data_IF_114301020350
#
_entry.id   IF_114301020350
#
_cell.length_a   1.000
_cell.length_b   1.000
_cell.length_c   1.000
_cell.angle_alpha   90.00
_cell.angle_beta   90.00
_cell.angle_gamma   90.00
#
_symmetry.space_group_name_H-M   'P 1'
#
loop_
_entity.id
_entity.type
_entity.pdbx_description
1 polymer ?
#
# COMPACT_ATOMS: atom_id res chain seq x y z
N UNK A 1 30.74 11.21 25.28
CA UNK A 1 30.19 12.87 24.60
C UNK A 1 28.38 12.07 24.61
N UNK A 2 27.60 12.69 25.50
CA UNK A 2 26.22 12.89 26.03
C UNK A 2 26.11 13.34 23.83
N UNK A 3 24.93 12.14 23.35
CA UNK A 3 24.35 12.57 22.21
C UNK A 3 23.27 13.50 22.54
N UNK A 4 22.62 14.29 22.83
CA UNK A 4 21.20 14.68 22.88
C UNK A 4 20.37 14.24 21.59
N UNK A 5 19.35 13.64 22.41
CA UNK A 5 18.62 13.08 21.03
C UNK A 5 17.34 14.37 20.87
N UNK A 6 17.56 15.11 19.78
CA UNK A 6 16.52 16.35 18.83
C UNK A 6 15.22 15.29 19.77
N UNK A 7 14.66 16.71 20.49
CA UNK A 7 13.47 16.30 20.73
C UNK A 7 11.77 16.74 20.26
N UNK A 8 11.07 15.79 19.88
CA UNK A 8 10.08 16.29 18.72
C UNK A 8 8.95 17.15 19.57
N UNK A 9 8.93 18.27 18.43
CA UNK A 9 7.61 19.45 19.16
C UNK A 9 6.88 19.11 18.44
N UNK A 10 5.63 18.95 19.45
CA UNK A 10 4.21 18.42 18.36
C UNK A 10 3.42 19.96 17.61
N UNK A 11 3.54 20.53 16.28
CA UNK A 11 3.57 21.34 15.60
C UNK A 11 1.40 21.32 16.13
N UNK A 12 1.10 22.78 16.16
CA UNK A 12 -0.29 23.21 16.43
C UNK A 12 -0.93 22.79 15.15
N UNK A 13 -1.93 22.46 14.94
CA UNK A 13 -2.95 21.84 14.09
C UNK A 13 -3.33 22.87 13.36
N UNK A 14 -2.83 23.04 12.10
CA UNK A 14 -3.70 23.97 11.22
C UNK A 14 -4.49 22.77 10.44
N UNK A 15 -5.81 23.18 10.19
CA UNK A 15 -6.45 22.49 9.42
C UNK A 15 -5.94 21.86 8.36
N UNK A 16 -5.85 20.27 7.98
CA UNK A 16 -4.92 19.91 7.50
C UNK A 16 -5.41 19.75 5.84
N UNK A 17 -4.91 19.79 4.94
CA UNK A 17 -5.58 20.16 3.46
C UNK A 17 -5.85 19.06 2.87
N UNK A 18 -6.66 18.71 1.91
CA UNK A 18 -7.11 17.63 0.99
C UNK A 18 -6.13 17.05 0.29
N UNK A 19 -5.01 17.50 -0.20
CA UNK A 19 -4.02 17.63 -0.44
C UNK A 19 -3.38 16.10 0.46
N UNK A 20 -3.07 16.90 1.81
CA UNK A 20 -2.67 15.92 2.66
C UNK A 20 -3.09 14.85 2.95
N UNK A 21 -4.62 14.38 2.72
CA UNK A 21 -5.65 13.06 3.41
C UNK A 21 -4.94 12.40 2.08
N UNK A 22 -4.69 12.39 0.76
CA UNK A 22 -4.16 11.42 -0.18
C UNK A 22 -2.61 10.87 0.31
N UNK A 23 -2.24 11.76 0.67
CA UNK A 23 -0.69 11.29 0.24
C UNK A 23 0.45 11.33 1.50
N UNK A 24 -0.53 11.37 3.12
CA UNK A 24 -0.37 11.34 4.23
C UNK A 24 -0.46 9.95 5.08
N UNK A 25 0.70 9.52 5.40
CA UNK A 25 0.83 8.35 6.21
C UNK A 25 0.37 7.24 5.05
N UNK A 26 1.42 7.14 4.04
CA UNK A 26 1.83 6.10 2.79
C UNK A 26 2.86 5.45 3.08
N UNK A 27 1.91 3.80 3.13
CA UNK A 27 3.41 3.19 3.60
C UNK A 27 4.18 2.98 2.34
N UNK A 28 5.94 2.55 1.74
CA UNK A 28 5.68 2.46 0.80
C UNK A 28 5.56 1.02 0.17
N UNK A 29 5.37 1.00 -1.21
CA UNK A 29 4.49 0.30 -1.30
C UNK A 29 4.54 -0.47 -2.59
N UNK A 30 4.92 -1.83 -2.87
CA UNK A 30 5.42 -2.01 -4.64
C UNK A 30 4.03 -1.35 -5.45
N UNK A 31 4.44 -0.99 -6.78
CA UNK A 31 3.15 -0.48 -7.28
C UNK A 31 2.35 0.51 -7.38
N UNK A 32 2.32 1.39 -5.86
CA UNK A 32 2.11 2.83 -5.58
C UNK A 32 1.73 3.55 -6.50
N UNK A 33 0.47 3.76 -6.64
CA UNK A 33 -0.08 4.63 -7.52
C UNK A 33 0.15 5.91 -7.15
N UNK A 34 1.05 6.56 -6.49
CA UNK A 34 0.76 7.86 -5.55
C UNK A 34 1.58 8.78 -6.91
N UNK A 35 2.61 8.43 -7.93
CA UNK A 35 2.81 9.22 -8.72
C UNK A 35 1.81 8.88 -10.14
N UNK A 36 1.10 8.17 -10.50
CA UNK A 36 -0.10 7.77 -11.20
C UNK A 36 -1.23 8.77 -11.02
N UNK A 37 -1.74 9.26 -10.02
CA UNK A 37 -2.86 9.35 -9.62
C UNK A 37 -3.79 10.39 -10.56
N UNK A 38 -2.85 11.18 -11.25
CA UNK A 38 -2.83 12.46 -12.09
C UNK A 38 -3.53 11.81 -13.48
N UNK A 39 -2.71 10.34 -14.02
CA UNK A 39 -3.54 9.40 -14.79
C UNK A 39 -4.64 9.06 -14.64
N UNK A 40 -4.77 8.37 -13.65
CA UNK A 40 -5.69 7.92 -13.21
C UNK A 40 -7.51 8.79 -12.99
N UNK A 41 -6.71 10.07 -12.53
CA UNK A 41 -8.16 11.31 -12.43
C UNK A 41 -8.11 11.38 -14.06
N UNK A 42 -7.12 11.59 -15.25
CA UNK A 42 -7.68 11.84 -16.16
C UNK A 42 -8.63 10.82 -16.53
N UNK A 43 -7.87 9.28 -16.14
CA UNK A 43 -9.47 8.17 -16.61
C UNK A 43 -10.51 8.49 -16.52
N UNK A 44 -10.80 8.76 -14.89
CA UNK A 44 -12.19 8.95 -14.31
C UNK A 44 -12.56 10.06 -14.68
N UNK A 45 -12.07 11.19 -15.21
CA UNK A 45 -12.85 12.42 -16.17
C UNK A 45 -13.39 11.58 -17.80
N UNK A 46 -12.39 10.96 -17.75
CA UNK A 46 -13.34 9.95 -19.30
C UNK A 46 -14.57 9.49 -18.81
N UNK A 47 -14.88 9.41 -17.85
CA UNK A 47 -16.46 8.68 -17.81
C UNK A 47 -17.64 10.03 -17.38
N UNK A 48 -17.26 10.67 -17.64
CA UNK A 48 -18.27 12.16 -17.18
C UNK A 48 -18.74 12.07 -15.94
N UNK A 49 -17.89 10.65 -14.89
CA UNK A 49 -18.63 11.17 -13.61
C UNK A 49 -18.02 11.84 -12.66
N UNK A 50 -18.98 13.12 -11.85
CA UNK A 50 -18.31 13.77 -10.56
C UNK A 50 -19.10 13.18 -9.54
N UNK A 51 -19.43 12.04 -8.90
CA UNK A 51 -20.05 11.30 -8.23
C UNK A 51 -20.90 9.83 -8.47
N UNK A 52 -20.99 9.33 -7.63
CA UNK A 52 -21.36 7.60 -7.94
C UNK A 52 -20.48 7.14 -6.58
N UNK A 53 -20.48 5.27 -7.44
CA UNK A 53 -20.17 4.68 -6.31
C UNK A 53 -18.56 4.03 -7.24
N UNK A 54 -17.39 3.93 -6.23
CA UNK A 54 -16.16 3.90 -6.78
C UNK A 54 -15.84 2.26 -5.89
N UNK A 55 -15.24 1.33 -6.68
CA UNK A 55 -14.63 0.25 -5.97
C UNK A 55 -13.44 0.05 -6.46
N UNK A 56 -12.66 -0.05 -5.23
CA UNK A 56 -11.05 -0.70 -5.35
C UNK A 56 -11.05 -1.85 -5.60
N UNK A 57 -10.62 -2.85 -6.03
CA UNK A 57 -10.80 -4.28 -5.96
C UNK A 57 -9.04 -4.49 -5.27
N UNK A 58 -8.27 -3.43 -5.64
CA UNK A 58 -6.85 -4.01 -5.14
C UNK A 58 -5.97 -2.81 -4.44
N UNK A 59 -6.70 -2.29 -3.31
CA UNK A 59 -6.35 -0.82 -2.96
C UNK A 59 -5.70 -0.66 -2.37
N UNK A 60 -4.69 -2.28 -1.42
CA UNK A 60 -2.81 -1.97 -1.50
C UNK A 60 -2.90 -0.83 -0.66
N UNK A 61 -1.75 0.03 -0.67
CA UNK A 61 -1.81 1.53 0.19
C UNK A 61 -3.11 2.30 0.41
N UNK A 62 -3.85 2.14 -0.43
CA UNK A 62 -5.15 2.76 -0.34
C UNK A 62 -5.35 4.54 -1.15
N UNK A 63 -4.22 4.39 -1.84
CA UNK A 63 -3.53 5.66 -2.23
C UNK A 63 -4.82 6.23 -3.55
N UNK A 64 -5.39 5.36 -3.93
CA UNK A 64 -6.25 5.56 -5.38
C UNK A 64 -7.95 5.38 -4.42
N UNK A 65 -8.29 4.96 -3.90
CA UNK A 65 -9.30 4.69 -3.08
C UNK A 65 -9.43 6.39 -2.34
N UNK A 66 -8.28 6.72 -1.67
CA UNK A 66 -8.45 8.17 -1.04
C UNK A 66 -8.83 9.39 -2.54
N UNK A 67 -8.23 9.32 -3.29
CA UNK A 67 -8.57 9.97 -4.55
C UNK A 67 -10.09 10.07 -4.53
N UNK A 68 -10.19 8.64 -4.84
CA UNK A 68 -11.73 8.56 -5.46
C UNK A 68 -13.19 9.20 -4.06
N UNK A 69 -12.40 8.72 -2.78
CA UNK A 69 -12.54 9.60 -2.00
C UNK A 69 -12.92 11.27 -1.73
N UNK A 70 -11.90 11.69 -2.08
CA UNK A 70 -11.58 12.93 -2.30
C UNK A 70 -12.56 13.61 -3.35
N UNK A 71 -12.41 12.94 -4.07
CA UNK A 71 -13.41 13.78 -5.75
C UNK A 71 -14.83 13.29 -5.35
N UNK A 72 -15.52 12.77 -3.84
CA UNK A 72 -16.74 12.60 -3.87
C UNK A 72 -17.57 11.72 -4.16
N UNK A 73 -17.02 10.39 -4.65
CA UNK A 73 -17.15 8.92 -4.79
C UNK A 73 -17.39 8.33 -3.34
N UNK A 74 -18.99 7.51 -3.09
CA UNK A 74 -18.86 6.42 -2.18
C UNK A 74 -17.93 5.22 -2.60
N UNK A 75 -16.88 5.30 -1.84
CA UNK A 75 -15.83 4.25 -2.13
C UNK A 75 -15.99 2.85 -1.54
N UNK A 76 -16.03 1.58 -1.75
CA UNK A 76 -15.55 0.50 -1.68
C UNK A 76 -13.96 0.51 -1.81
N UNK A 77 -13.29 0.17 -0.97
CA UNK A 77 -11.90 0.05 -1.04
C UNK A 77 -11.85 -1.96 -0.40
N UNK A 78 -11.47 -2.83 -1.24
CA UNK A 78 -11.11 -4.20 -1.00
C UNK A 78 -9.13 -4.35 -1.64
N UNK A 79 -9.36 -5.33 -0.45
CA UNK A 79 -7.95 -6.14 -0.37
C UNK A 79 -7.97 -7.50 0.40
N UNK A 80 -7.35 -8.64 -0.27
CA UNK A 80 -7.38 -9.43 0.95
C UNK A 80 -6.40 -9.20 1.92
N UNK A 81 -5.19 -8.36 1.99
CA UNK A 81 -4.22 -8.53 2.88
C UNK A 81 -4.64 -7.74 3.87
N UNK A 82 -4.48 -8.31 4.96
CA UNK A 82 -4.75 -7.53 6.53
C UNK A 82 -4.63 -6.27 6.71
N UNK A 83 -3.18 -6.11 6.62
CA UNK A 83 -2.63 -4.70 6.62
C UNK A 83 -3.45 -3.53 5.78
N UNK A 84 -3.72 -3.74 4.26
CA UNK A 84 -4.65 -3.08 3.55
C UNK A 84 -5.77 -3.02 4.33
N UNK A 85 -6.54 -3.54 4.34
CA UNK A 85 -8.21 -3.76 5.00
C UNK A 85 -8.22 -2.84 6.32
N UNK A 86 -6.75 -2.84 6.97
CA UNK A 86 -6.91 -1.92 8.50
C UNK A 86 -6.49 -0.45 8.06
N UNK A 87 -5.85 -0.41 7.00
CA UNK A 87 -5.63 1.11 6.22
C UNK A 87 -6.77 1.31 6.06
N UNK A 88 -7.66 0.79 5.41
CA UNK A 88 -8.90 1.47 4.71
C UNK A 88 -9.87 1.71 5.70
N UNK A 89 -10.19 0.80 6.64
CA UNK A 89 -10.87 1.01 7.71
C UNK A 89 -10.83 2.48 8.49
N UNK A 90 -9.21 2.49 8.79
CA UNK A 90 -8.32 3.98 9.41
C UNK A 90 -9.07 4.97 8.42
N UNK A 91 -8.84 4.87 7.43
CA UNK A 91 -8.65 5.85 6.76
C UNK A 91 -9.77 6.52 5.10
N UNK A 92 -10.36 5.10 4.92
CA UNK A 92 -11.28 5.46 3.69
C UNK A 92 -13.16 5.25 4.31
N UNK A 93 -13.29 4.35 5.21
CA UNK A 93 -14.01 4.34 6.10
C UNK A 93 -14.25 6.09 7.16
N UNK A 94 -13.53 5.93 7.37
CA UNK A 94 -13.76 6.78 8.45
C UNK A 94 -14.23 8.12 8.10
N UNK A 95 -15.12 8.74 7.91
CA UNK A 95 -15.46 10.25 7.69
C UNK A 95 -14.99 11.43 9.08
N UNK A 96 -14.82 11.13 10.00
CA UNK A 96 -14.74 11.60 11.69
C UNK A 96 -13.64 10.93 12.23
N UNK A 97 -12.69 11.66 12.86
CA UNK A 97 -12.10 10.62 13.63
C UNK A 97 -12.87 10.06 14.84
N UNK A 98 -13.08 8.53 15.23
CA UNK A 98 -13.38 7.71 15.80
C UNK A 98 -13.85 8.50 17.04
N UNK A 99 -14.58 7.93 18.26
CA UNK A 99 -14.63 9.13 19.45
C UNK A 99 -13.57 8.48 20.30
N UNK A 100 -12.91 7.21 20.67
CA UNK A 100 -12.53 6.51 21.69
C UNK A 100 -12.55 7.05 23.16
N UNK A 101 -14.35 6.97 23.32
CA UNK A 101 -15.19 7.10 24.34
C UNK A 101 -14.59 6.66 25.89
N UNK A 102 -14.21 5.01 25.83
CA UNK A 102 -13.73 4.11 26.70
C UNK A 102 -12.48 4.99 27.26
N UNK A 103 -11.80 5.29 25.93
CA UNK A 103 -10.42 5.58 26.54
C UNK A 103 -10.05 7.23 26.94
N UNK A 104 -11.41 7.76 26.67
CA UNK A 104 -11.32 9.49 27.29
C UNK A 104 -11.01 10.31 26.00
N UNK A 105 -11.22 9.99 24.56
CA UNK A 105 -10.79 10.11 23.39
C UNK A 105 -9.47 10.16 22.44
N UNK A 106 -9.93 10.56 21.01
CA UNK A 106 -8.91 9.70 20.61
C UNK A 106 -7.14 10.69 20.78
N UNK A 107 -7.17 11.50 20.98
CA UNK A 107 -5.68 12.17 21.70
C UNK A 107 -5.25 11.65 22.71
N UNK A 108 -6.00 11.31 23.68
CA UNK A 108 -5.51 10.36 24.85
C UNK A 108 -5.22 8.94 24.74
N UNK A 109 -6.20 8.56 23.59
CA UNK A 109 -5.72 6.95 23.46
C UNK A 109 -4.38 6.54 22.62
N UNK A 110 -4.01 7.79 21.90
CA UNK A 110 -2.71 8.08 21.30
C UNK A 110 -1.93 8.11 22.12
N UNK A 111 -1.97 8.96 23.15
CA UNK A 111 -0.74 9.67 24.19
C UNK A 111 -0.27 8.24 25.23
N UNK A 112 -1.38 7.78 25.30
CA UNK A 112 -1.53 6.79 26.49
C UNK A 112 -0.48 5.46 26.02
N UNK A 113 -0.41 5.10 24.30
CA UNK A 113 0.17 3.95 23.43
C UNK A 113 1.52 4.87 23.46
N UNK A 114 1.91 6.15 23.25
CA UNK A 114 3.15 6.76 23.24
C UNK A 114 3.96 6.53 24.34
N UNK A 115 3.31 6.63 25.51
CA UNK A 115 3.82 6.80 26.88
C UNK A 115 4.20 5.50 27.81
N UNK A 116 3.67 4.24 26.62
CA UNK A 116 3.91 3.09 27.51
C UNK A 116 5.54 2.72 27.52
N UNK A 117 5.97 1.93 28.43
CA UNK A 117 7.13 1.71 29.16
C UNK A 117 7.00 0.74 27.95
N UNK A 118 8.81 0.36 26.99
CA UNK A 118 8.85 -1.15 26.13
C UNK A 118 8.97 -1.94 27.20
N UNK A 119 8.36 -2.87 26.36
CA UNK A 119 8.46 -4.57 26.84
C UNK A 119 9.17 -5.68 26.17
N UNK A 120 9.85 -6.39 26.61
CA UNK A 120 10.60 -7.53 25.71
C UNK A 120 9.33 -8.61 25.22
N UNK A 121 8.96 -8.95 24.03
CA UNK A 121 8.00 -9.47 23.18
C UNK A 121 8.42 -10.23 21.47
N UNK A 122 6.94 -10.44 20.89
CA UNK A 122 7.55 -10.84 19.66
C UNK A 122 8.48 -10.68 18.74
N UNK A 123 8.31 -8.84 18.19
CA UNK A 123 8.96 -7.95 17.70
C UNK A 123 10.36 -7.75 18.24
N UNK A 124 10.57 -7.53 19.75
CA UNK A 124 11.90 -7.67 20.03
C UNK A 124 12.74 -8.64 20.03
N UNK A 125 11.94 -10.35 19.94
CA UNK A 125 12.90 -11.46 20.03
C UNK A 125 12.81 -11.97 18.81
N UNK A 126 12.12 -11.83 18.05
CA UNK A 126 12.12 -12.32 16.75
C UNK A 126 12.68 -11.26 14.83
N UNK A 127 12.31 -10.04 16.00
CA UNK A 127 12.39 -9.22 14.50
C UNK A 127 13.66 -8.03 15.03
N UNK A 128 14.49 -8.24 15.54
CA UNK A 128 15.33 -7.26 16.27
C UNK A 128 16.54 -7.71 16.98
N UNK A 129 17.72 -7.16 16.62
CA UNK A 129 19.60 -8.07 17.10
C UNK A 129 19.40 -7.52 18.76
N UNK A 130 19.79 -8.37 19.72
CA UNK A 130 19.68 -8.21 21.24
C UNK A 130 20.77 -7.03 21.56
N UNK A 131 21.46 -6.75 20.66
CA UNK A 131 22.52 -5.62 21.02
C UNK A 131 22.17 -4.14 19.45
N UNK A 132 21.71 -3.43 19.75
CA UNK A 132 21.53 -2.50 18.66
C UNK A 132 22.83 -2.13 18.46
N UNK A 133 24.19 -2.07 19.46
CA UNK A 133 25.23 -1.26 18.64
C UNK A 133 26.37 -2.46 18.38
N UNK A 134 25.85 -3.68 18.69
CA UNK A 134 26.49 -5.22 18.25
C UNK A 134 26.23 -5.87 17.64
N UNK A 135 24.94 -5.77 16.68
CA UNK A 135 24.53 -6.97 15.74
C UNK A 135 25.37 -7.71 15.43
N UNK A 136 25.30 -9.28 15.23
CA UNK A 136 25.59 -10.58 14.77
C UNK A 136 25.02 -10.50 13.29
N UNK A 137 25.53 -9.92 12.53
CA UNK A 137 24.67 -9.85 11.02
C UNK A 137 24.82 -11.17 10.17
N UNK A 138 25.25 -12.13 11.08
CA UNK A 138 24.94 -13.48 10.56
C UNK A 138 23.67 -14.51 11.00
N UNK A 139 23.17 -13.60 12.25
CA UNK A 139 22.21 -14.72 13.00
C UNK A 139 21.10 -13.90 13.26
N UNK A 140 21.48 -12.40 13.53
CA UNK A 140 20.29 -11.18 14.13
C UNK A 140 19.64 -10.97 12.76
N UNK A 141 17.85 -10.93 13.13
CA UNK A 141 17.50 -9.80 12.09
C UNK A 141 17.22 -8.75 12.85
N UNK A 142 17.54 -7.99 11.53
CA UNK A 142 17.78 -6.46 12.04
C UNK A 142 16.54 -5.83 11.36
N UNK A 143 15.48 -5.87 11.22
CA UNK A 143 13.89 -5.14 10.88
C UNK A 143 13.71 -3.96 11.85
N UNK A 144 14.15 -3.93 12.49
CA UNK A 144 13.89 -3.12 13.58
C UNK A 144 15.25 -2.76 14.83
N UNK A 145 15.80 -1.85 15.38
CA UNK A 145 16.33 -1.54 16.38
C UNK A 145 15.30 -2.07 17.60
N UNK A 146 15.86 -2.49 18.20
CA UNK A 146 15.46 -3.23 19.64
C UNK A 146 14.81 -2.12 20.51
N UNK A 147 14.96 -1.04 20.61
CA UNK A 147 13.83 0.15 21.56
C UNK A 147 12.55 -0.37 20.47
N UNK A 148 12.67 -0.35 19.70
CA UNK A 148 11.70 0.29 18.75
C UNK A 148 10.99 -1.30 18.73
N UNK A 149 10.99 -2.48 18.30
CA UNK A 149 11.06 -3.81 18.98
C UNK A 149 9.84 -3.54 20.00
N UNK A 150 10.72 -3.44 21.32
CA UNK A 150 10.17 -3.02 22.37
C UNK A 150 9.09 -2.52 22.45
N UNK A 151 8.70 -1.17 22.16
CA UNK A 151 7.88 -0.60 22.20
C UNK A 151 6.53 -0.65 21.06
N UNK A 152 7.36 -1.55 20.15
CA UNK A 152 6.12 -1.92 19.15
C UNK A 152 5.02 -2.83 19.70
N UNK A 153 5.57 -3.58 20.57
CA UNK A 153 5.59 -5.14 21.86
C UNK A 153 4.33 -4.26 22.41
N UNK A 154 4.66 -3.39 22.99
CA UNK A 154 4.41 -2.85 24.40
C UNK A 154 2.72 -1.94 23.94
N UNK A 155 3.04 -1.14 22.47
CA UNK A 155 1.78 -0.61 21.85
C UNK A 155 0.78 -1.99 21.61
N UNK A 156 0.78 -3.07 20.99
CA UNK A 156 -0.29 -4.12 20.49
C UNK A 156 -0.41 -4.66 21.29
N UNK A 157 -0.03 -5.01 22.18
CA UNK A 157 -0.23 -6.21 23.39
C UNK A 157 -1.53 -4.75 24.15
N UNK A 158 -1.08 -3.67 24.36
CA UNK A 158 -2.29 -2.54 24.99
C UNK A 158 -3.60 -3.00 24.14
N UNK A 159 -3.41 -2.44 22.37
CA UNK A 159 -4.36 -2.46 21.86
C UNK A 159 -4.89 -3.66 21.87
N UNK A 160 -4.28 -4.83 21.75
CA UNK A 160 -5.31 -6.24 22.06
C UNK A 160 -5.91 -6.49 23.07
N UNK A 161 -5.45 -5.56 24.62
CA UNK A 161 -6.28 -5.80 25.62
C UNK A 161 -7.60 -4.99 25.59
N UNK A 162 -7.55 -3.85 24.78
CA UNK A 162 -8.70 -2.69 24.77
C UNK A 162 -9.51 -3.27 23.77
N UNK A 163 -9.09 -4.04 22.73
CA UNK A 163 -10.11 -4.87 21.95
C UNK A 163 -10.86 -5.96 22.60
N UNK A 164 -9.73 -6.59 23.53
CA UNK A 164 -10.30 -8.03 23.93
C UNK A 164 -11.51 -7.55 25.32
N UNK A 165 -11.06 -6.66 26.24
CA UNK A 165 -11.92 -5.32 27.11
C UNK A 165 -12.86 -5.42 26.57
N UNK A 166 -13.11 -4.83 25.21
CA UNK A 166 -14.70 -4.32 24.60
C UNK A 166 -14.20 -3.06 24.38
N UNK A 167 -13.14 -2.10 25.38
CA UNK A 167 -12.51 -0.88 25.04
C UNK A 167 -12.73 0.11 23.90
N UNK A 168 -12.41 -0.66 22.84
CA UNK A 168 -12.32 0.11 21.38
C UNK A 168 -13.14 -0.70 20.39
N UNK A 169 -14.02 0.07 19.61
CA UNK A 169 -14.49 -0.42 18.91
C UNK A 169 -13.81 -1.26 17.55
N UNK A 170 -13.89 -1.96 16.30
CA UNK A 170 -13.57 -2.27 15.50
C UNK A 170 -12.87 -1.22 14.18
N UNK A 171 -14.04 0.00 14.63
CA UNK A 171 -12.97 1.18 13.40
C UNK A 171 -11.94 1.91 14.18
N UNK A 172 -12.33 2.13 16.04
CA UNK A 172 -11.34 2.45 16.77
C UNK A 172 -10.35 1.51 16.21
N UNK A 173 -10.41 0.37 16.48
CA UNK A 173 -9.10 -0.67 15.99
C UNK A 173 -8.54 -0.25 14.41
N UNK A 174 -9.46 -0.35 13.33
CA UNK A 174 -8.85 0.18 12.34
C UNK A 174 -8.15 1.45 12.21
N UNK A 175 -8.50 1.62 13.01
CA UNK A 175 -7.83 3.61 12.75
C UNK A 175 -6.67 3.60 13.56
N UNK A 176 -6.79 2.80 14.90
CA UNK A 176 -5.48 2.42 15.32
C UNK A 176 -4.49 2.00 14.54
N UNK A 177 -4.73 0.57 13.84
CA UNK A 177 -3.59 -0.12 12.67
C UNK A 177 -3.44 1.26 11.52
N UNK A 178 -4.09 1.80 11.22
CA UNK A 178 -3.74 2.74 10.14
C UNK A 178 -2.56 3.11 10.75
N UNK A 179 -2.16 4.04 11.42
CA UNK A 179 -1.25 5.20 11.95
C UNK A 179 -0.05 4.04 12.39
N UNK A 180 -0.43 2.42 13.13
CA UNK A 180 0.57 1.36 13.84
C UNK A 180 1.52 1.24 12.77
N UNK A 181 0.68 0.69 11.80
CA UNK A 181 0.98 -0.46 10.19
C UNK A 181 2.20 1.03 9.78
N UNK A 182 1.94 2.67 9.51
CA UNK A 182 2.32 3.44 8.49
C UNK A 182 3.79 3.65 9.67
N UNK A 183 3.68 3.73 11.19
CA UNK A 183 4.89 4.22 12.10
C UNK A 183 5.71 2.92 11.81
N UNK A 184 5.21 1.68 11.98
CA UNK A 184 6.08 0.39 12.20
C UNK A 184 6.84 0.35 10.80
N UNK A 185 6.49 0.74 9.63
CA UNK A 185 6.54 0.42 8.18
C UNK A 185 7.88 2.01 8.20
N UNK A 186 7.75 2.97 8.83
CA UNK A 186 8.90 3.99 9.08
C UNK A 186 9.78 3.83 9.60
N UNK A 187 10.00 3.32 10.92
CA UNK A 187 10.89 3.06 11.47
C UNK A 187 11.52 1.66 11.03
N UNK A 188 11.58 0.83 9.99
CA UNK A 188 12.43 -0.08 9.34
C UNK A 188 13.21 -0.51 8.75
N UNK A 189 14.04 -0.84 9.19
CA UNK A 189 15.34 -0.78 8.42
C UNK A 189 15.36 -1.86 7.13
N UNK A 190 14.71 -2.02 6.25
CA UNK A 190 13.95 -1.92 4.94
C UNK A 190 14.25 -1.16 3.88
N UNK A 191 14.19 -1.81 2.66
CA UNK A 191 14.06 -0.41 1.33
C UNK A 191 12.33 -0.73 0.74
N UNK A 192 11.32 -0.35 1.96
CA UNK A 192 9.98 -0.52 1.99
C UNK A 192 9.29 -1.96 1.82
N UNK A 193 10.35 -3.04 1.53
CA UNK A 193 9.39 -4.18 1.31
C UNK A 193 10.18 -5.06 2.74
N UNK A 194 9.26 -6.28 3.61
CA UNK A 194 9.56 -6.53 4.49
C UNK A 194 10.13 -8.36 4.34
N UNK A 195 10.23 -8.58 3.19
CA UNK A 195 11.22 -9.67 2.39
C UNK A 195 12.77 -9.66 2.82
N UNK A 196 13.47 -9.09 3.04
CA UNK A 196 14.53 -8.52 4.23
C UNK A 196 14.85 -6.99 4.96
N UNK A 197 15.57 -7.19 5.03
CA UNK A 197 16.66 -6.31 5.95
C UNK A 197 17.60 -5.98 4.95
N UNK A 198 18.70 -4.32 5.77
CA UNK A 198 19.57 -4.18 5.75
C UNK A 198 20.77 -4.68 7.08
N UNK A 199 21.41 -5.08 5.96
CA UNK A 199 22.69 -5.73 6.90
C UNK A 199 23.62 -4.12 7.48
N UNK A 200 23.08 -4.60 8.87
CA UNK A 200 23.73 -2.50 9.27
C UNK A 200 22.70 -2.28 9.20
N UNK A 201 22.63 -0.55 10.14
CA UNK A 201 21.33 0.55 10.53
C UNK A 201 21.45 1.56 8.73
N UNK A 202 20.54 1.29 8.21
CA UNK A 202 19.93 2.20 6.68
C UNK A 202 21.09 1.55 5.92
N UNK A 203 21.56 0.23 5.74
CA UNK A 203 22.04 -0.71 4.62
C UNK A 203 23.59 0.82 3.86
N UNK A 204 23.92 0.78 2.79
CA UNK A 204 25.32 0.64 1.96
C UNK A 204 25.42 2.52 2.20
N UNK A 205 24.23 2.78 2.11
CA UNK A 205 24.05 4.47 1.72
C UNK A 205 23.82 5.42 2.73
N UNK A 206 23.35 4.88 4.17
CA UNK A 206 22.64 5.15 5.60
C UNK A 206 21.70 6.36 5.41
N UNK A 207 21.08 6.50 3.99
CA UNK A 207 20.00 7.81 4.05
C UNK A 207 18.80 7.72 4.59
N UNK A 208 18.80 6.34 5.27
CA UNK A 208 17.61 6.13 6.32
C UNK A 208 18.02 6.22 7.62
N UNK A 209 18.73 6.41 7.98
CA UNK A 209 19.71 6.53 9.21
C UNK A 209 18.78 6.84 10.50
N UNK A 210 18.23 8.44 9.88
CA UNK A 210 17.59 9.20 11.05
C UNK A 210 16.43 9.00 11.42
N UNK A 211 15.44 7.71 10.02
CA UNK A 211 13.75 7.02 10.50
C UNK A 211 14.15 6.16 11.22
N UNK A 212 14.87 5.42 11.14
CA UNK A 212 15.07 4.04 11.71
C UNK A 212 16.05 4.17 13.19
N UNK A 213 16.49 5.21 13.26
CA UNK A 213 17.29 5.40 14.91
C UNK A 213 16.21 5.95 15.59
N UNK A 214 14.96 6.79 15.07
CA UNK A 214 13.96 7.55 15.78
C UNK A 214 12.92 6.80 16.74
N UNK A 215 12.53 7.40 17.35
CA UNK A 215 11.67 6.68 18.56
C UNK A 215 9.99 6.30 17.54
N UNK A 216 9.91 5.35 18.11
CA UNK A 216 8.47 4.54 17.04
C UNK A 216 6.96 5.88 18.21
N UNK A 217 6.71 6.65 17.64
CA UNK A 217 5.39 7.35 17.51
C UNK A 217 4.29 7.22 16.70
N UNK A 218 2.98 7.12 17.09
CA UNK A 218 1.76 6.78 16.49
C UNK A 218 1.19 8.85 16.03
N UNK A 219 0.77 8.55 15.20
CA UNK A 219 0.09 9.89 15.28
C UNK A 219 -1.48 9.55 14.41
N UNK A 220 -2.03 10.46 14.97
CA UNK A 220 -3.59 10.25 14.40
C UNK A 220 -3.55 10.04 12.48
N UNK A 221 -4.42 9.28 11.90
CA UNK A 221 -4.60 9.17 10.65
C UNK A 221 -5.34 10.61 10.20
N UNK A 222 -5.03 10.99 8.91
CA UNK A 222 -6.57 12.14 8.40
C UNK A 222 -7.31 11.97 8.07
N UNK A 223 -8.65 11.60 8.11
CA UNK A 223 -9.77 11.65 7.20
C UNK A 223 -10.39 12.63 7.02
N UNK A 224 -11.25 12.47 5.91
CA UNK A 224 -12.27 13.70 5.18
C UNK A 224 -13.36 13.10 5.48
N UNK A 225 -14.32 14.00 5.36
CA UNK A 225 -15.91 13.92 5.04
C UNK A 225 -16.01 13.89 4.05
N UNK A 226 -16.62 12.96 3.15
CA UNK A 226 -17.50 13.37 1.65
C UNK A 226 -18.48 13.06 1.69
N UNK A 227 -19.54 12.88 2.99
CA UNK A 227 -20.85 12.73 2.94
C UNK A 227 -21.28 11.56 3.10
N UNK A 228 -20.50 10.44 2.55
CA UNK A 228 -20.58 9.16 1.84
C UNK A 228 -20.34 7.99 3.09
N UNK A 229 -20.94 6.85 3.16
CA UNK A 229 -20.94 5.72 3.39
C UNK A 229 -20.32 4.45 2.63
N UNK A 230 -18.67 4.75 3.17
CA UNK A 230 -17.66 4.67 2.69
C UNK A 230 -17.42 3.36 3.13
N UNK A 231 -17.06 2.22 2.76
CA UNK A 231 -17.23 0.92 3.11
C UNK A 231 -15.23 0.19 2.70
N UNK A 232 -15.16 -1.07 3.89
CA UNK A 232 -13.80 -1.37 3.60
C UNK A 232 -14.04 -2.77 3.30
N UNK A 233 -13.79 -3.67 2.69
CA UNK A 233 -13.57 -5.32 2.75
C UNK A 233 -12.08 -6.12 2.46
N UNK A 234 -12.11 -7.53 3.11
CA UNK A 234 -10.96 -8.34 2.88
C UNK A 234 -11.40 -8.95 2.06
N UNK A 235 -11.47 -9.22 1.09
CA UNK A 235 -12.01 -10.89 -0.37
C UNK A 235 -11.17 -10.58 -1.37
N UNK A 236 -10.96 -11.90 -1.31
CA UNK A 236 -10.83 -12.01 -2.97
C UNK A 236 -11.44 -11.46 -3.90
N UNK A 237 -10.98 -10.95 -4.80
CA UNK A 237 -11.44 -10.07 -5.63
C UNK A 237 -12.60 -10.76 -6.86
N UNK A 238 -12.43 -11.85 -7.25
CA UNK A 238 -13.21 -12.47 -8.06
C UNK A 238 -14.21 -13.18 -7.14
N UNK A 239 -14.55 -13.83 -5.92
CA UNK A 239 -15.30 -13.32 -4.91
C UNK A 239 -16.17 -12.17 -4.87
N UNK A 240 -15.68 -11.38 -4.41
CA UNK A 240 -16.12 -10.25 -4.38
C UNK A 240 -17.04 -9.51 -5.32
N UNK A 241 -16.39 -9.46 -6.24
CA UNK A 241 -17.38 -9.25 -7.38
C UNK A 241 -18.37 -9.44 -7.75
N UNK A 242 -19.32 -11.49 -7.07
CA UNK A 242 -20.31 -11.37 -7.23
C UNK A 242 -21.51 -10.95 -6.14
N UNK A 243 -20.87 -10.31 -5.05
CA UNK A 243 -21.59 -9.63 -4.00
C UNK A 243 -21.69 -8.02 -4.12
N UNK A 244 -21.09 -7.06 -4.84
CA UNK A 244 -21.06 -6.10 -4.63
C UNK A 244 -22.34 -5.08 -5.09
N UNK A 245 -23.00 -5.73 -5.74
CA UNK A 245 -24.35 -4.90 -6.45
C UNK A 245 -25.33 -5.27 -4.70
N UNK A 246 -24.90 -6.35 -4.17
CA UNK A 246 -25.68 -6.56 -2.77
C UNK A 246 -25.03 -5.54 -1.90
N UNK A 247 -24.09 -5.73 -1.70
CA UNK A 247 -23.40 -4.88 -0.47
C UNK A 247 -23.26 -3.12 -0.74
N UNK A 248 -23.46 -2.78 -2.36
CA UNK A 248 -23.25 -1.47 -1.88
C UNK A 248 -24.62 -0.47 -1.78
N UNK A 249 -25.84 -1.76 -2.91
CA UNK A 249 -27.36 -1.80 -2.37
C UNK A 249 -27.57 -1.15 -3.98
N UNK A 250 -26.58 -0.89 -5.22
CA UNK A 250 -26.91 -0.76 -6.48
C UNK A 250 -25.87 -1.56 -7.50
N UNK A 251 -26.21 -1.15 -8.91
CA UNK A 251 -24.98 -1.64 -9.57
C UNK A 251 -23.60 -0.79 -9.30
N UNK A 252 -22.23 -0.88 -9.18
CA UNK A 252 -21.31 0.49 -9.11
C UNK A 252 -20.82 0.92 -10.27
N UNK A 253 -20.61 2.24 -10.43
CA UNK A 253 -20.24 2.92 -11.57
C UNK A 253 -18.84 2.59 -12.03
N UNK A 254 -18.13 2.83 -10.85
CA UNK A 254 -16.62 2.21 -11.48
C UNK A 254 -16.00 1.50 -10.57
N UNK A 255 -15.51 0.66 -11.32
CA UNK A 255 -15.09 -0.74 -10.75
C UNK A 255 -13.07 0.09 -10.93
N UNK A 256 -12.28 -0.21 -10.31
CA UNK A 256 -11.19 0.03 -10.43
C UNK A 256 -10.34 -1.22 -9.97
N UNK A 257 -9.22 -1.63 -11.06
CA UNK A 257 -8.25 -2.57 -11.19
C UNK A 257 -7.09 -2.39 -11.10
N UNK A 258 -6.27 -2.99 -10.45
CA UNK A 258 -5.25 -2.86 -10.11
C UNK A 258 -4.26 -4.35 -9.74
N UNK A 259 -4.47 -5.30 -10.29
CA UNK A 259 -4.09 -6.25 -10.01
C UNK A 259 -2.60 -6.61 -9.99
N UNK A 260 -2.03 -7.85 -8.99
CA UNK A 260 -0.66 -7.47 -9.45
C UNK A 260 -0.25 -7.94 -10.56
N UNK A 261 0.60 -7.08 -11.05
CA UNK A 261 1.63 -7.67 -12.27
C UNK A 261 2.94 -7.73 -12.31
N UNK A 262 3.47 -8.55 -10.93
CA UNK A 262 4.67 -9.30 -10.71
C UNK A 262 4.52 -10.52 -10.02
N UNK A 263 5.91 -11.13 -10.45
CA UNK A 263 5.52 -12.12 -9.83
C UNK A 263 6.51 -12.32 -8.05
N UNK A 264 5.68 -11.24 -7.22
CA UNK A 264 6.53 -11.21 -6.36
C UNK A 264 4.93 -11.04 -5.25
N UNK A 265 5.05 -11.92 -4.83
CA UNK A 265 3.69 -12.03 -3.47
C UNK A 265 3.74 -11.24 -2.74
N UNK A 266 2.63 -10.05 -2.12
CA UNK A 266 2.54 -9.03 -1.27
C UNK A 266 2.24 -9.61 -0.16
N UNK A 267 1.82 -10.61 0.35
CA UNK A 267 1.84 -11.71 1.51
C UNK A 267 3.70 -11.94 1.91
N UNK A 268 4.80 -12.14 0.66
CA UNK A 268 5.90 -12.64 1.48
C UNK A 268 6.25 -10.81 1.89
N UNK A 269 5.75 -9.84 0.80
CA UNK A 269 6.72 -8.75 0.63
C UNK A 269 6.25 -7.83 2.30
N UNK A 270 5.16 -7.87 2.77
CA UNK A 270 4.44 -7.47 4.08
C UNK A 270 4.52 -8.14 4.99
N UNK A 271 4.44 -9.51 4.70
CA UNK A 271 4.15 -10.41 6.00
C UNK A 271 4.60 -9.68 7.54
N UNK A 272 5.36 -8.71 7.87
CA UNK A 272 5.18 -8.42 9.26
C UNK A 272 4.13 -7.25 9.43
N UNK A 273 3.97 -6.70 8.33
CA UNK A 273 2.64 -5.77 8.94
C UNK A 273 1.17 -7.00 9.01
N UNK A 274 1.22 -7.80 8.44
CA UNK A 274 0.49 -8.80 8.56
C UNK A 274 0.48 -9.72 10.02
N UNK A 275 1.30 -10.05 10.32
CA UNK A 275 1.73 -9.94 11.61
C UNK A 275 1.41 -8.59 12.63
N UNK A 276 1.65 -7.50 12.41
CA UNK A 276 1.13 -6.56 13.42
C UNK A 276 0.02 -6.39 13.74
N UNK A 277 -0.70 -6.50 12.17
CA UNK A 277 -2.44 -6.52 12.23
C UNK A 277 -3.10 -7.72 12.73
N UNK A 278 -2.45 -8.60 12.75
CA UNK A 278 -3.65 -10.40 12.71
C UNK A 278 -2.81 -10.61 14.41
N UNK A 279 -1.84 -10.08 14.77
CA UNK A 279 -1.46 -10.51 16.36
C UNK A 279 -1.03 -12.26 16.19
N UNK A 280 -1.07 -12.60 15.11
CA UNK A 280 -0.88 -14.25 15.57
C UNK A 280 0.49 -14.63 15.72
N UNK A 281 1.43 -13.58 15.77
CA UNK A 281 2.83 -14.29 16.55
C UNK A 281 3.38 -15.74 15.85
N UNK A 282 3.10 -15.77 14.50
CA UNK A 282 3.64 -16.77 13.98
C UNK A 282 5.32 -17.61 14.38
N UNK A 283 5.34 -19.16 14.82
CA UNK A 283 6.49 -19.89 15.35
C UNK A 283 7.39 -19.57 14.21
N UNK A 284 8.91 -19.05 14.66
CA UNK A 284 9.88 -18.06 13.89
C UNK A 284 11.00 -18.41 15.09
N UNK A 285 12.32 -19.12 14.62
CA UNK A 285 13.07 -19.12 15.36
C UNK A 285 13.48 -18.20 15.94
N UNK A 286 14.28 -17.79 17.01
CA UNK A 286 14.82 -16.47 17.38
C UNK A 286 15.54 -16.05 16.80
N UNK A 287 16.94 -16.89 16.12
CA UNK A 287 18.26 -16.44 15.22
C UNK A 287 17.71 -16.94 13.90
N UNK A 288 18.64 -16.27 13.26
CA UNK A 288 18.66 -16.78 11.59
C UNK A 288 19.33 -17.97 11.56
N UNK A 289 19.73 -18.70 10.73
CA UNK A 289 20.19 -20.49 10.73
C UNK A 289 21.10 -19.56 9.86
N UNK A 290 22.98 -20.00 9.92
CA UNK A 290 23.56 -19.40 8.60
C UNK A 290 23.42 -19.76 7.63
N UNK A 291 23.24 -18.76 6.59
CA UNK A 291 23.21 -19.62 5.24
C UNK A 291 21.69 -19.65 4.28
N UNK A 292 20.61 -19.79 5.53
CA UNK A 292 19.48 -19.34 5.46
C UNK A 292 19.03 -17.88 5.09
N UNK A 293 17.84 -17.94 3.93
CA UNK A 293 17.39 -16.54 4.42
C UNK A 293 16.54 -15.67 5.26
N UNK A 294 16.26 -14.84 5.54
CA UNK A 294 15.62 -14.01 7.07
C UNK A 294 14.41 -15.40 6.91
N UNK A 295 14.40 -15.97 8.07
CA UNK A 295 13.25 -16.10 8.71
C UNK A 295 11.75 -15.54 8.39
N UNK A 296 10.89 -15.79 7.50
CA UNK A 296 9.73 -15.19 7.25
C UNK A 296 8.76 -16.26 7.42
N UNK A 297 7.63 -15.91 8.08
CA UNK A 297 6.34 -16.41 7.75
C UNK A 297 5.48 -17.23 6.49
N UNK A 298 5.82 -18.06 6.67
CA UNK A 298 5.23 -19.36 4.89
C UNK A 298 3.99 -19.18 4.74
N UNK A 299 3.10 -18.81 5.41
CA UNK A 299 1.44 -19.24 5.30
C UNK A 299 1.17 -18.49 3.79
N UNK A 300 1.82 -17.47 3.86
CA UNK A 300 1.50 -16.56 2.41
C UNK A 300 1.43 -17.85 1.06
N UNK A 301 2.37 -18.87 1.20
CA UNK A 301 2.65 -19.76 0.28
C UNK A 301 1.57 -20.43 -0.39
N UNK A 302 0.63 -21.00 0.90
CA UNK A 302 -0.91 -21.76 0.60
C UNK A 302 -1.49 -21.40 0.73
N UNK A 303 -1.85 -20.13 1.62
CA UNK A 303 -3.07 -19.48 2.07
C UNK A 303 -3.44 -18.41 1.21
N UNK A 304 -2.50 -17.45 0.49
CA UNK A 304 -2.54 -16.49 0.20
C UNK A 304 -2.17 -16.54 -1.04
N UNK A 305 -2.16 -17.27 -2.04
CA UNK A 305 -1.31 -17.04 -3.53
C UNK A 305 -1.98 -16.90 -4.61
N UNK A 306 -1.77 -14.99 -5.08
CA UNK A 306 -2.54 -14.97 -6.21
C UNK A 306 -2.15 -15.30 -7.93
N UNK A 307 -3.12 -15.88 -8.01
CA UNK A 307 -2.99 -16.47 -9.53
C UNK A 307 -2.09 -14.97 -10.11
N UNK A 308 -2.45 -13.86 -10.12
CA UNK A 308 -1.95 -12.85 -11.17
C UNK A 308 -0.19 -12.67 -10.62
N UNK A 309 0.26 -13.70 -10.03
CA UNK A 309 2.20 -13.45 -9.70
C UNK A 309 2.60 -15.15 -10.60
N UNK A 310 1.44 -15.47 -11.67
CA UNK A 310 1.96 -16.48 -12.37
C UNK A 310 1.46 -15.99 -13.91
N UNK A 311 2.38 -15.88 -14.85
CA UNK A 311 2.29 -15.61 -16.15
C UNK A 311 1.57 -16.55 -16.69
N UNK A 312 1.02 -18.01 -16.62
CA UNK A 312 0.25 -18.74 -17.37
C UNK A 312 -0.78 -18.89 -16.54
N UNK A 313 -1.61 -17.81 -15.56
CA UNK A 313 -2.39 -17.76 -14.84
C UNK A 313 -3.20 -16.44 -15.23
N UNK A 314 -2.30 -15.89 -14.42
CA UNK A 314 -2.86 -14.32 -14.41
C UNK A 314 -3.90 -14.08 -16.04
N UNK A 315 -3.75 -14.18 -17.01
CA UNK A 315 -4.55 -13.91 -17.87
C UNK A 315 -5.71 -14.35 -17.85
N UNK A 316 -6.02 -15.70 -17.77
CA UNK A 316 -6.87 -16.77 -17.56
C UNK A 316 -8.12 -16.00 -16.30
N UNK A 317 -7.30 -15.72 -15.27
CA UNK A 317 -8.03 -15.17 -14.08
C UNK A 317 -8.37 -13.72 -14.02
N UNK A 318 -7.99 -12.71 -14.96
CA UNK A 318 -8.12 -11.41 -15.59
C UNK A 318 -9.47 -11.44 -15.86
N UNK A 319 -9.25 -12.50 -17.19
CA UNK A 319 -10.16 -13.03 -18.14
C UNK A 319 -12.00 -13.34 -17.19
N UNK A 320 -11.73 -14.22 -16.46
CA UNK A 320 -12.68 -14.53 -15.40
C UNK A 320 -13.49 -13.22 -14.49
N UNK A 321 -12.30 -12.42 -13.76
CA UNK A 321 -12.84 -11.21 -12.72
C UNK A 321 -13.18 -10.21 -14.09
N UNK A 322 -12.63 -9.79 -15.16
CA UNK A 322 -13.32 -8.55 -15.56
C UNK A 322 -15.01 -9.33 -16.45
N UNK A 323 -15.00 -10.55 -16.81
CA UNK A 323 -16.03 -11.16 -17.45
C UNK A 323 -17.02 -10.87 -16.04
N UNK A 324 -16.87 -11.38 -14.82
CA UNK A 324 -17.99 -11.01 -14.01
C UNK A 324 -18.53 -9.86 -13.70
N UNK A 325 -17.34 -8.72 -13.81
CA UNK A 325 -17.89 -7.28 -13.05
C UNK A 325 -19.28 -6.95 -13.57
N UNK A 326 -20.15 -6.46 -13.23
CA UNK A 326 -21.17 -5.72 -13.27
C UNK A 326 -20.90 -4.61 -13.19
N UNK A 327 -20.78 -3.50 -14.41
CA UNK A 327 -20.14 -2.14 -13.94
C UNK A 327 -20.59 -1.03 -14.65
N UNK A 328 -20.75 0.06 -14.56
CA UNK A 328 -20.90 0.85 -15.59
C UNK A 328 -19.69 1.43 -16.67
N UNK A 329 -18.81 1.18 -15.62
CA UNK A 329 -17.00 1.28 -15.88
C UNK A 329 -16.45 0.30 -15.46
N UNK A 330 -15.68 0.11 -15.96
CA UNK A 330 -13.91 -0.40 -15.97
C UNK A 330 -13.10 0.39 -15.98
N UNK A 331 -12.02 0.29 -15.02
CA UNK A 331 -10.93 1.15 -15.44
C UNK A 331 -10.14 0.14 -15.01
N UNK A 332 -8.47 0.17 -15.63
CA UNK A 332 -7.77 -0.89 -15.58
C UNK A 332 -6.53 -0.19 -15.32
N UNK A 333 -5.55 -0.19 -14.68
CA UNK A 333 -4.35 -0.08 -14.66
C UNK A 333 -3.36 -0.32 -14.52
N UNK A 334 -2.79 -0.74 -15.75
CA UNK A 334 -1.33 -1.30 -16.21
C UNK A 334 -0.49 -1.28 -16.70
N UNK A 335 0.78 -1.52 -17.23
CA UNK A 335 2.04 -1.18 -17.71
C UNK A 335 2.20 -2.30 -18.85
N UNK A 336 2.81 -2.09 -19.78
CA UNK A 336 3.94 -2.52 -20.51
C UNK A 336 4.15 -3.34 -20.37
N UNK A 337 5.05 -3.52 -19.07
CA UNK A 337 5.99 -4.79 -18.37
C UNK A 337 5.28 -5.63 -17.74
N UNK A 338 3.80 -6.08 -17.51
CA UNK A 338 3.38 -6.62 -16.47
C UNK A 338 3.37 -8.34 -17.10
N UNK A 339 2.80 -9.26 -16.28
CA UNK A 339 3.17 -10.33 -16.37
C UNK A 339 2.29 -10.48 -17.63
N UNK A 340 1.00 -10.03 -17.69
CA UNK A 340 -0.21 -10.65 -19.16
C UNK A 340 0.24 -9.61 -20.20
N UNK A 341 0.23 -10.16 -21.03
CA UNK A 341 0.54 -9.71 -22.83
C UNK A 341 -0.02 -8.91 -22.75
N UNK A 342 0.06 -7.45 -23.14
CA UNK A 342 -1.12 -5.54 -23.39
C UNK A 342 -2.20 -6.05 -24.38
N UNK A 343 -2.12 -7.11 -25.15
CA UNK A 343 -2.80 -7.48 -26.39
C UNK A 343 -3.88 -8.59 -25.46
N UNK A 344 -3.28 -9.16 -24.87
CA UNK A 344 -4.43 -9.79 -23.73
C UNK A 344 -5.55 -8.72 -23.17
N UNK A 345 -4.29 -8.09 -22.30
CA UNK A 345 -5.49 -7.11 -21.28
C UNK A 345 -6.37 -6.64 -22.36
N UNK A 346 -5.91 -5.80 -23.55
CA UNK A 346 -6.52 -4.99 -24.32
C UNK A 346 -7.70 -6.18 -25.11
N UNK A 347 -7.77 -7.19 -25.62
CA UNK A 347 -8.85 -8.24 -25.75
C UNK A 347 -9.87 -7.96 -24.86
N UNK A 348 -9.03 -8.81 -23.68
CA UNK A 348 -10.03 -8.95 -22.75
C UNK A 348 -11.51 -8.33 -22.06
N UNK A 349 -10.79 -6.68 -22.28
CA UNK A 349 -11.29 -5.11 -21.58
C UNK A 349 -12.06 -5.51 -23.13
N UNK A 350 -11.73 -4.77 -23.77
CA UNK A 350 -12.61 -4.44 -25.35
C UNK A 350 -13.69 -5.68 -25.58
N UNK A 351 -13.47 -6.86 -25.22
CA UNK A 351 -14.88 -7.89 -25.25
C UNK A 351 -15.98 -7.05 -24.33
N UNK A 352 -15.63 -6.09 -23.51
CA UNK A 352 -16.88 -5.28 -22.14
C UNK A 352 -17.39 -4.50 -22.65
N UNK A 353 -16.98 -3.39 -24.02
CA UNK A 353 -16.97 -2.22 -24.01
C UNK A 353 -16.60 -1.54 -25.42
N UNK A 354 -16.58 0.02 -25.03
CA UNK A 354 -15.70 0.78 -25.53
C UNK A 354 -14.79 1.00 -25.17
N UNK A 355 -13.76 1.02 -25.53
CA UNK A 355 -12.55 1.37 -24.64
C UNK A 355 -11.94 2.89 -25.16
N UNK A 356 -11.48 3.66 -24.33
CA UNK A 356 -10.18 4.66 -24.17
C UNK A 356 -9.51 4.27 -23.13
N UNK A 357 -8.22 4.80 -23.67
CA UNK A 357 -6.91 4.83 -23.24
C UNK A 357 -6.49 6.19 -22.84
N UNK A 358 -5.80 6.24 -21.74
CA UNK A 358 -5.16 7.16 -20.98
C UNK A 358 -3.63 6.49 -20.42
N UNK A 359 -2.74 7.23 -20.65
CA UNK A 359 -1.20 6.83 -20.75
C UNK A 359 0.13 8.00 -20.24
N UNK A 360 1.09 7.50 -19.65
CA UNK A 360 2.21 8.20 -18.98
C UNK A 360 3.83 7.57 -18.88
N UNK A 361 4.50 8.36 -19.39
CA UNK A 361 5.87 7.54 -19.71
C UNK A 361 6.37 7.46 -18.07
N UNK A 362 6.83 6.05 -17.13
CA UNK A 362 6.96 6.23 -15.79
C UNK A 362 8.07 5.75 -15.66
N UNK A 363 9.03 6.35 -14.84
CA UNK A 363 10.42 5.79 -14.25
C UNK A 363 9.89 4.85 -13.18
N UNK A 364 10.85 3.83 -13.78
CA UNK A 364 10.83 1.92 -13.09
C UNK A 364 11.15 2.18 -11.37
N UNK A 365 10.58 1.49 -10.82
CA UNK A 365 10.87 1.36 -9.03
C UNK A 365 12.31 0.33 -9.45
N UNK A 366 13.41 1.03 -8.96
CA UNK A 366 14.67 0.59 -8.63
C UNK A 366 14.89 -0.05 -7.43
N UNK A 367 15.33 -1.52 -7.24
CA UNK A 367 15.57 -1.96 -5.79
C UNK A 367 16.87 -0.98 -5.19
N UNK A 368 17.93 -0.97 -6.32
CA UNK A 368 19.61 -1.05 -6.06
C UNK A 368 19.54 0.44 -6.99
N UNK A 369 20.23 1.46 -6.30
CA UNK A 369 21.09 2.53 -7.20
C UNK A 369 22.07 1.66 -8.15
N UNK A 370 22.57 0.71 -7.91
CA UNK A 370 23.90 0.04 -8.42
C UNK A 370 23.73 -1.01 -9.32
N UNK A 371 22.20 -1.57 -9.84
CA UNK A 371 22.30 -1.93 -10.81
C UNK A 371 21.27 -1.19 -11.74
N UNK A 372 21.99 -1.07 -13.19
CA UNK A 372 21.10 -0.11 -14.34
C UNK A 372 20.54 -1.09 -14.95
N UNK A 373 19.61 -1.00 -14.77
CA UNK A 373 18.14 -1.11 -15.87
C UNK A 373 18.40 -1.20 -17.22
N UNK A 374 18.60 -1.90 -18.24
CA UNK A 374 18.59 -1.66 -19.60
C UNK A 374 17.49 -0.52 -20.01
N UNK A 375 16.52 -0.89 -19.74
CA UNK A 375 15.13 0.12 -19.67
C UNK A 375 14.91 1.19 -18.34
N UNK A 376 15.47 2.08 -18.36
CA UNK A 376 15.09 3.27 -17.14
C UNK A 376 13.85 3.25 -16.90
N UNK A 377 12.86 3.65 -17.72
CA UNK A 377 11.44 3.50 -17.87
C UNK A 377 10.55 2.70 -18.87
N UNK A 378 8.93 2.70 -18.37
CA UNK A 378 7.94 2.02 -18.95
C UNK A 378 6.91 3.07 -19.23
N UNK A 379 6.19 2.40 -19.93
CA UNK A 379 4.36 3.46 -20.21
C UNK A 379 3.46 2.70 -19.27
N UNK A 380 2.94 3.35 -18.07
CA UNK A 380 2.04 3.18 -17.29
C UNK A 380 0.98 3.93 -18.23
N UNK A 381 -0.29 2.98 -18.11
CA UNK A 381 -1.42 3.23 -19.08
C UNK A 381 -2.96 2.87 -17.98
N UNK A 382 -4.08 3.39 -18.36
CA UNK A 382 -5.14 3.26 -17.70
C UNK A 382 -6.09 3.41 -18.88
N UNK A 383 -6.62 1.64 -19.15
CA UNK A 383 -8.03 1.72 -19.76
C UNK A 383 -8.88 1.90 -19.19
N UNK A 384 -10.40 2.73 -19.96
CA UNK A 384 -11.23 3.11 -19.60
C UNK A 384 -12.23 2.28 -20.60
N UNK A 385 -13.39 1.17 -19.76
CA UNK A 385 -14.47 0.27 -21.03
C UNK A 385 -15.98 0.78 -20.22
N UNK A 386 -16.23 1.46 -21.15
CA UNK A 386 -17.25 1.84 -20.87
C UNK A 386 -18.54 0.53 -21.20
N UNK A 387 -18.79 -0.17 -20.50
CA UNK A 387 -19.90 -1.17 -20.19
C UNK A 387 -21.35 -1.25 -21.55
N UNK A 388 -21.69 -0.04 -21.35
CA UNK A 388 -22.66 -0.11 -22.14
C UNK A 388 -22.46 0.64 -24.06
N UNK A 389 -21.26 0.80 -24.14
CA UNK A 389 -20.54 1.05 -25.34
C UNK A 389 -20.79 -0.24 -25.75
N UNK A 390 -20.36 -0.52 -27.40
CA UNK A 390 -20.18 -1.53 -28.32
C UNK A 390 -18.84 -1.82 -28.24
N UNK A 391 -18.84 -3.29 -27.65
CA UNK A 391 -17.06 -4.13 -27.91
C UNK A 391 -16.45 -3.36 -29.08
N UNK A 392 -15.06 -3.11 -28.49
CA UNK A 392 -14.32 -2.77 -29.37
C UNK A 392 -13.57 -3.74 -30.13
N UNK A 393 -13.44 -3.32 -32.02
CA UNK A 393 -13.36 -3.91 -32.77
C UNK A 393 -11.99 -4.55 -32.92
N UNK A 394 -11.41 -5.60 -33.48
CA UNK A 394 -9.85 -5.72 -32.97
C UNK A 394 -9.02 -5.16 -33.87
N UNK A 395 -9.21 -4.61 -34.91
CA UNK A 395 -8.20 -3.57 -35.45
C UNK A 395 -8.07 -2.53 -34.58
N UNK A 396 -9.08 -1.87 -33.75
CA UNK A 396 -8.76 -0.75 -33.19
C UNK A 396 -8.00 -1.06 -31.60
N UNK A 397 -7.97 -2.67 -30.93
CA UNK A 397 -7.19 -2.73 -30.09
C UNK A 397 -5.82 -3.08 -30.83
N UNK A 398 -6.02 -3.44 -31.65
CA UNK A 398 -4.06 -3.66 -32.46
C UNK A 398 -3.29 -2.40 -32.67
N UNK A 399 -4.49 -1.37 -32.87
CA UNK A 399 -3.71 0.20 -32.76
C UNK A 399 -3.43 0.44 -32.01
N UNK A 400 -4.42 0.22 -31.03
CA UNK A 400 -3.63 0.92 -29.57
C UNK A 400 -2.29 0.33 -29.03
N UNK A 401 -2.65 -1.02 -29.12
CA UNK A 401 -1.24 -2.13 -28.86
C UNK A 401 -0.36 -1.72 -29.58
N UNK A 402 -0.21 -1.29 -30.94
CA UNK A 402 1.12 -0.57 -31.45
C UNK A 402 1.39 0.26 -30.94
N UNK A 403 0.37 1.33 -30.70
CA UNK A 403 0.91 2.99 -30.55
C UNK A 403 1.64 2.95 -28.64
N UNK A 404 0.87 1.27 -28.06
CA UNK A 404 1.95 1.32 -26.46
C UNK A 404 3.33 1.21 -26.97
N UNK A 405 3.22 0.01 -27.42
CA UNK A 405 4.85 -0.69 -27.85
C UNK A 405 5.66 -0.19 -28.87
N UNK A 406 5.25 0.78 -29.70
CA UNK A 406 5.96 1.75 -30.51
C UNK A 406 6.69 3.19 -29.51
N UNK A 407 5.85 3.73 -28.79
CA UNK A 407 6.40 4.39 -27.15
C UNK A 407 6.92 3.93 -26.52
N UNK A 408 6.95 2.52 -26.05
CA UNK A 408 7.52 1.83 -25.12
C UNK A 408 8.93 1.91 -25.94
N UNK A 409 9.01 0.72 -27.02
CA UNK A 409 10.24 0.87 -27.33
C UNK A 409 10.91 2.35 -27.96
N UNK A 410 10.39 3.47 -27.90
CA UNK A 410 10.83 5.16 -28.26
C UNK A 410 11.73 5.50 -27.03
N UNK A 411 11.44 4.71 -25.82
CA UNK A 411 12.39 5.43 -24.49
C UNK A 411 13.69 5.30 -24.74
N UNK A 412 14.45 6.18 -24.39
CA UNK A 412 16.14 5.93 -24.02
C UNK A 412 16.12 4.51 -23.41
N UNK A 413 17.12 4.11 -24.11
CA UNK A 413 18.10 2.98 -22.72
C UNK A 413 19.00 3.54 -21.50
N UNK A 414 19.26 4.92 -21.42
CA UNK A 414 19.83 5.57 -20.72
C UNK A 414 19.36 7.13 -20.34
N UNK A 415 18.75 7.34 -19.02
CA UNK A 415 18.37 8.42 -18.73
C UNK A 415 19.76 9.07 -17.32
N UNK A 416 20.39 10.11 -17.27
CA UNK A 416 21.28 10.70 -16.59
C UNK A 416 20.57 11.92 -15.42
N UNK A 417 19.27 11.55 -15.82
CA UNK A 417 18.47 12.81 -15.22
C UNK A 417 17.36 11.83 -13.94
N UNK A 418 17.34 10.20 -13.94
CA UNK A 418 17.11 9.43 -12.98
C UNK A 418 17.49 9.43 -11.54
N UNK A 419 18.47 10.31 -11.15
CA UNK A 419 19.38 10.13 -9.58
C UNK A 419 18.59 11.17 -8.95
N UNK A 420 18.35 12.50 -9.80
CA UNK A 420 17.63 13.52 -8.58
C UNK A 420 16.35 13.09 -8.91
N UNK A 421 15.36 12.80 -9.66
CA UNK A 421 13.95 12.16 -9.44
C UNK A 421 13.56 11.31 -8.40
N UNK A 422 14.99 10.12 -7.92
CA UNK A 422 14.78 9.26 -6.96
C UNK A 422 14.61 9.92 -5.70
N UNK A 423 15.81 11.05 -5.55
CA UNK A 423 15.83 11.91 -4.26
C UNK A 423 15.10 12.13 -3.89
N UNK A 424 13.74 12.67 -4.63
CA UNK A 424 12.52 13.53 -4.51
C UNK A 424 11.32 13.24 -3.87
N UNK A 425 11.62 11.42 -4.59
CA UNK A 425 10.89 10.56 -3.34
C UNK A 425 10.86 10.59 -2.00
N UNK A 426 12.38 10.94 -1.12
CA UNK A 426 13.00 10.71 0.19
C UNK A 426 12.27 12.19 0.43
N UNK A 427 11.80 12.97 -0.10
CA UNK A 427 12.47 14.87 0.25
C UNK A 427 10.48 15.00 0.14
N UNK A 428 9.62 14.64 -0.43
CA UNK A 428 7.90 14.64 -0.14
C UNK A 428 7.61 14.41 1.29
N UNK A 429 8.58 13.88 2.55
CA UNK A 429 8.12 13.81 3.71
C UNK A 429 8.71 15.45 3.95
N UNK A 430 7.86 16.45 5.49
CA UNK A 430 8.06 17.32 5.54
C UNK A 430 9.62 17.69 6.07
N UNK A 431 10.27 17.92 5.69
CA UNK A 431 11.81 18.54 6.40
C UNK A 431 11.43 19.26 7.25
N UNK A 432 11.59 19.35 8.47
CA UNK A 432 11.68 20.67 9.33
C UNK A 432 12.61 21.76 8.63
N UNK A 433 11.84 22.66 8.08
CA UNK A 433 13.12 23.99 8.01
C UNK A 433 13.59 24.27 9.52
N UNK A 434 14.70 24.39 9.45
CA UNK A 434 15.33 24.51 10.23
C UNK A 434 15.59 26.15 10.28
N UNK A 435 14.56 27.17 11.23
CA UNK A 435 15.18 28.44 11.92
C UNK A 435 15.68 28.09 13.21
#
# INVERSE_FOLDING_TARGET
>A
MATTSPRYHPRRSKAKTTTEYTFSQLIPYIGNKRKLLNLIQEAIKLTDLTNGTFVDLFSGSTVVARCAKQLGFRVLANDWEPYSHQIAVGTIVQNQIPPFSSLGGCENAFRKLNELDPIEGYFALHLCPEDDDNPDHETDRQFFMRKNGMKIDAMRERIEEWRESGSITDDEFGYLMAAFVFSVSWVSNTSGVFKGFHRGWGGSNQTALYRICSDIHLEPPIVIDNGQENIATRQDAGELVHSLSGILGNRPDIVYLDPPYNQHPYGSNYHILNTLVLWDKPELPEKITPGTKAAIRKDWRSERRSAYNHHNQAVSEFEELVSDIDSRFILTSYSTEGNMPVEEVLRILGSRGSVQVVRQEYARYRVSPTRPSPRPRNIEFVVVVDTEGVPEPSSRLSAIVSDLQRRDAAIPESDDETAEEQLTLLHYLPVAEEE
#
